data_IF_187656866896
#
_entry.id   IF_187656866896
#
_cell.length_a   1.000
_cell.length_b   1.000
_cell.length_c   1.000
_cell.angle_alpha   90.00
_cell.angle_beta   90.00
_cell.angle_gamma   90.00
#
_symmetry.space_group_name_H-M   'P 1'
#
loop_
_entity.id
_entity.type
_entity.pdbx_description
1 polymer ?
#
# COMPACT_ATOMS: atom_id res chain seq x y z
N UNK A 1 -23.89 -12.82 16.66
CA UNK A 1 -23.96 -12.23 15.72
C UNK A 1 -22.82 -12.52 14.78
N UNK A 2 -23.01 -12.70 13.33
CA UNK A 2 -21.99 -13.00 12.81
C UNK A 2 -21.89 -12.57 11.14
N UNK A 3 -22.06 -11.18 10.89
CA UNK A 3 -22.57 -10.45 9.70
C UNK A 3 -20.96 -10.00 9.17
N UNK A 4 -20.38 -9.91 9.91
CA UNK A 4 -18.48 -9.51 9.70
C UNK A 4 -17.79 -10.83 9.29
N UNK A 5 -18.67 -12.38 8.95
CA UNK A 5 -17.56 -13.22 8.03
C UNK A 5 -18.11 -13.34 6.79
N UNK A 6 -19.05 -12.33 6.14
CA UNK A 6 -19.43 -12.66 5.19
C UNK A 6 -20.74 -13.80 4.92
N UNK A 7 -21.36 -14.84 6.21
CA UNK A 7 -22.26 -15.82 5.15
C UNK A 7 -23.84 -14.67 5.44
N UNK A 8 -23.80 -14.26 6.23
CA UNK A 8 -25.08 -13.57 6.57
C UNK A 8 -25.18 -13.69 8.01
N UNK A 9 -26.18 -12.76 8.54
CA UNK A 9 -26.37 -12.27 10.19
C UNK A 9 -27.19 -13.52 10.99
N UNK A 10 -27.80 -13.52 12.12
CA UNK A 10 -28.93 -14.14 12.50
C UNK A 10 -30.11 -13.58 11.67
N UNK A 11 -30.29 -12.19 11.66
CA UNK A 11 -31.62 -11.97 10.92
C UNK A 11 -32.10 -12.56 9.49
N UNK A 12 -30.80 -13.33 8.71
CA UNK A 12 -31.16 -13.80 7.61
C UNK A 12 -31.26 -14.95 7.97
N UNK A 13 -30.70 -15.61 8.79
CA UNK A 13 -31.02 -17.36 9.29
C UNK A 13 -32.28 -17.31 9.80
N UNK A 14 -33.18 -16.23 10.64
CA UNK A 14 -34.08 -16.35 10.86
C UNK A 14 -35.43 -16.48 10.15
N UNK A 15 -35.31 -15.50 8.87
CA UNK A 15 -35.96 -15.24 7.76
C UNK A 15 -36.00 -16.30 7.14
N UNK A 16 -34.96 -17.36 6.96
CA UNK A 16 -34.89 -18.75 6.56
C UNK A 16 -34.37 -18.54 4.78
N UNK A 17 -33.62 -17.43 4.64
CA UNK A 17 -33.14 -16.49 3.20
C UNK A 17 -32.11 -17.72 2.80
N UNK A 18 -33.23 -18.39 1.77
CA UNK A 18 -31.75 -19.13 0.60
C UNK A 18 -30.74 -18.73 0.01
N UNK A 19 -29.38 -18.35 0.71
CA UNK A 19 -28.66 -17.79 0.29
C UNK A 19 -26.96 -18.56 0.28
N UNK A 20 -27.51 -19.73 0.28
CA UNK A 20 -26.30 -20.68 0.25
C UNK A 20 -25.68 -21.42 -1.23
N UNK A 21 -26.88 -21.78 -1.84
CA UNK A 21 -26.33 -21.44 -3.23
C UNK A 21 -26.10 -20.49 -3.67
N UNK A 22 -24.90 -19.34 -4.00
CA UNK A 22 -24.51 -18.28 -4.57
C UNK A 22 -23.39 -18.30 -5.69
N UNK A 23 -23.74 -18.08 -6.92
CA UNK A 23 -22.36 -17.73 -7.66
C UNK A 23 -21.00 -18.03 -7.21
N UNK A 24 -20.24 -18.98 -7.76
CA UNK A 24 -18.74 -18.78 -7.28
C UNK A 24 -18.66 -17.83 -8.42
N UNK A 25 -17.66 -16.13 -8.12
CA UNK A 25 -17.12 -15.28 -8.78
C UNK A 25 -15.12 -15.31 -8.11
N UNK A 26 -14.53 -15.53 -9.63
CA UNK A 26 -13.37 -15.00 -9.18
C UNK A 26 -13.19 -13.78 -8.25
N UNK A 27 -12.10 -13.40 -7.22
CA UNK A 27 -12.13 -12.30 -6.51
C UNK A 27 -10.76 -12.20 -5.98
N UNK A 28 -9.67 -11.14 -6.70
CA UNK A 28 -8.66 -10.93 -5.85
C UNK A 28 -8.51 -10.17 -4.60
N UNK A 29 -9.36 -9.77 -4.12
CA UNK A 29 -9.19 -9.81 -2.50
C UNK A 29 -7.81 -8.19 -2.34
N UNK A 30 -7.83 -7.58 -3.05
CA UNK A 30 -6.49 -6.38 -3.06
C UNK A 30 -6.62 -5.69 -2.08
N UNK A 31 -8.00 -5.04 -1.91
CA UNK A 31 -8.50 -4.32 -1.06
C UNK A 31 -8.91 -5.16 0.52
N UNK A 32 -9.19 -5.84 0.46
CA UNK A 32 -9.39 -7.49 1.61
C UNK A 32 -7.85 -7.24 2.18
N UNK A 33 -6.67 -7.58 1.40
CA UNK A 33 -5.22 -7.62 1.49
C UNK A 33 -4.62 -6.32 1.79
N UNK A 34 -4.91 -5.23 1.50
CA UNK A 34 -4.63 -3.66 1.70
C UNK A 34 -4.70 -3.03 3.43
N UNK A 35 -6.43 -3.58 3.53
CA UNK A 35 -6.91 -3.69 5.34
C UNK A 35 -6.23 -4.55 5.87
N UNK A 36 -5.71 -6.19 6.19
CA UNK A 36 -5.32 -7.19 6.62
C UNK A 36 -4.12 -6.07 6.66
N UNK A 37 -2.93 -5.90 5.67
CA UNK A 37 -1.46 -5.00 6.00
C UNK A 37 -1.71 -4.07 7.04
N UNK A 38 -2.58 -3.24 7.06
CA UNK A 38 -3.14 -1.89 8.27
C UNK A 38 -3.19 -2.70 9.72
N UNK A 39 -4.39 -3.40 9.51
CA UNK A 39 -5.02 -4.57 10.61
C UNK A 39 -3.64 -4.64 11.25
N UNK A 40 -2.68 -5.44 10.49
CA UNK A 40 -1.65 -6.25 11.16
C UNK A 40 -0.22 -5.31 11.46
N UNK A 41 0.05 -4.30 11.11
CA UNK A 41 0.68 -3.18 11.48
C UNK A 41 -0.11 -2.29 12.71
N UNK A 42 -1.20 -2.43 12.97
CA UNK A 42 -2.01 -1.71 13.94
C UNK A 42 -1.40 -2.34 15.25
N UNK A 43 -1.98 -4.12 15.22
CA UNK A 43 -1.73 -5.23 16.04
C UNK A 43 -0.17 -5.21 16.44
N UNK A 44 0.81 -4.62 15.50
CA UNK A 44 2.36 -5.08 15.99
C UNK A 44 2.33 -3.92 16.84
N UNK A 45 2.21 -2.09 16.20
CA UNK A 45 2.30 -0.83 17.34
C UNK A 45 1.29 -0.85 19.04
N UNK A 46 -0.25 -1.98 18.53
CA UNK A 46 -0.51 -1.85 19.97
C UNK A 46 0.12 -2.91 20.88
N UNK A 47 1.14 -3.66 20.79
CA UNK A 47 1.74 -4.57 21.64
C UNK A 47 2.98 -3.72 21.92
N UNK A 48 3.29 -2.98 20.74
CA UNK A 48 4.79 -1.86 21.22
C UNK A 48 4.21 -0.94 22.19
N UNK A 49 3.34 -0.51 21.80
CA UNK A 49 2.71 0.37 23.09
C UNK A 49 2.33 -0.25 24.10
N UNK A 50 1.90 -0.94 24.32
CA UNK A 50 1.52 -2.06 25.70
C UNK A 50 2.92 -2.52 26.47
N UNK A 51 3.87 -2.42 26.22
CA UNK A 51 5.22 -2.87 26.28
C UNK A 51 5.74 -2.54 26.12
N UNK A 52 5.91 -0.89 26.32
CA UNK A 52 6.61 0.24 26.56
C UNK A 52 7.31 0.12 28.13
N UNK A 53 8.79 -0.19 28.36
CA UNK A 53 9.47 -0.02 29.37
C UNK A 53 10.28 2.06 29.30
N UNK A 54 10.39 1.98 30.83
CA UNK A 54 10.84 3.52 31.10
C UNK A 54 12.28 2.88 30.50
N UNK A 55 13.05 4.08 29.73
CA UNK A 55 14.56 3.89 29.94
C UNK A 55 14.87 5.41 29.47
N UNK A 56 15.06 5.78 30.92
CA UNK A 56 15.40 7.13 30.77
C UNK A 56 16.96 7.89 31.32
N UNK A 57 17.07 8.80 30.18
CA UNK A 57 18.21 8.53 30.05
C UNK A 57 19.07 9.55 31.09
N UNK A 58 18.49 10.39 31.61
CA UNK A 58 19.16 11.22 33.00
C UNK A 58 18.47 10.71 33.75
N UNK A 59 19.47 11.11 34.66
CA UNK A 59 19.98 10.76 36.32
C UNK A 59 18.79 10.59 37.06
N UNK A 60 18.53 12.11 36.98
CA UNK A 60 17.53 12.21 38.39
C UNK A 60 16.01 11.38 37.92
N UNK A 61 16.06 10.74 36.83
CA UNK A 61 14.64 9.77 36.31
C UNK A 61 14.91 8.26 36.14
N UNK A 62 16.26 7.84 36.89
CA UNK A 62 16.91 6.86 36.45
C UNK A 62 15.87 6.04 37.45
N UNK A 63 15.55 5.85 38.39
CA UNK A 63 14.62 5.07 39.50
C UNK A 63 13.16 4.63 39.28
N UNK A 64 12.82 5.04 37.94
CA UNK A 64 12.25 4.37 37.03
C UNK A 64 12.04 3.14 35.85
N UNK A 65 13.57 3.35 35.68
CA UNK A 65 13.70 2.54 34.53
C UNK A 65 13.81 1.00 34.65
N UNK A 66 12.91 0.20 33.95
CA UNK A 66 13.22 -1.13 33.50
C UNK A 66 11.56 -1.24 34.49
N UNK A 67 10.92 -0.67 34.91
CA UNK A 67 9.26 -0.22 34.83
C UNK A 67 8.47 0.21 33.43
N UNK A 68 7.50 -1.04 33.39
CA UNK A 68 6.47 -0.69 32.56
C UNK A 68 5.97 0.94 32.45
N UNK A 69 5.77 1.85 31.44
CA UNK A 69 5.74 3.26 31.22
C UNK A 69 4.01 2.96 31.68
N UNK A 70 3.28 2.04 31.74
CA UNK A 70 1.64 1.99 31.78
C UNK A 70 1.83 1.39 33.58
N UNK A 71 0.69 2.01 34.23
CA UNK A 71 0.51 1.22 35.21
C UNK A 71 -0.30 0.21 35.02
N UNK A 72 -0.13 -1.25 35.93
CA UNK A 72 -0.59 -2.60 35.53
C UNK A 72 -2.06 -2.35 35.75
N UNK A 73 -3.21 -2.05 36.09
CA UNK A 73 -4.31 -1.62 35.45
C UNK A 73 -4.63 -0.87 34.65
N UNK A 74 -3.95 -0.17 34.18
CA UNK A 74 -4.41 0.65 32.89
C UNK A 74 -3.82 -0.16 31.18
N UNK A 75 -2.62 -1.10 31.61
CA UNK A 75 -1.51 -2.29 31.06
C UNK A 75 -2.69 -3.14 30.66
N UNK A 76 -3.41 -3.38 31.77
CA UNK A 76 -4.50 -4.49 31.79
C UNK A 76 -5.64 -4.17 30.67
N UNK A 77 -6.16 -2.75 31.13
CA UNK A 77 -7.20 -2.32 30.29
C UNK A 77 -7.14 -2.10 28.65
N UNK A 78 -6.15 -1.71 28.34
CA UNK A 78 -5.25 -1.63 27.31
C UNK A 78 -5.39 -2.42 26.47
N UNK A 79 -4.28 -4.05 27.12
CA UNK A 79 -4.66 -5.06 26.58
C UNK A 79 -5.69 -5.63 26.25
N UNK A 80 -6.85 -5.81 27.06
CA UNK A 80 -8.21 -6.26 27.06
C UNK A 80 -9.59 -5.64 26.05
N UNK A 81 -9.00 -4.19 25.50
CA UNK A 81 -9.91 -3.75 24.75
C UNK A 81 -8.95 -3.46 23.43
N UNK A 82 -7.98 -2.35 23.55
CA UNK A 82 -7.29 -2.05 22.07
C UNK A 82 -6.67 -3.27 21.81
N UNK A 83 -5.87 -4.19 22.22
CA UNK A 83 -5.28 -4.98 21.79
C UNK A 83 -5.82 -6.69 21.10
N UNK A 84 -6.85 -6.57 22.19
CA UNK A 84 -7.32 -7.73 21.78
C UNK A 84 -8.68 -7.70 20.58
N UNK A 85 -9.26 -6.24 20.58
CA UNK A 85 -9.93 -6.01 19.16
C UNK A 85 -9.14 -5.99 18.51
N UNK A 86 -8.14 -5.36 18.05
CA UNK A 86 -7.38 -5.16 16.75
C UNK A 86 -7.31 -6.71 16.10
N UNK A 87 -6.71 -7.74 16.99
CA UNK A 87 -6.62 -8.95 17.07
C UNK A 87 -7.47 -9.58 16.45
N UNK A 88 -8.98 -9.66 17.09
CA UNK A 88 -10.39 -9.89 16.71
C UNK A 88 -10.52 -9.23 14.97
N UNK A 89 -10.52 -8.07 14.40
CA UNK A 89 -9.77 -7.41 13.60
C UNK A 89 -9.49 -8.06 12.13
N UNK A 90 -7.93 -8.01 12.68
CA UNK A 90 -7.47 -9.29 11.95
C UNK A 90 -7.64 -10.42 11.18
N UNK A 91 -8.45 -11.02 12.54
CA UNK A 91 -8.73 -12.42 12.48
C UNK A 91 -10.55 -12.63 11.56
N UNK A 92 -10.83 -11.40 11.46
CA UNK A 92 -12.01 -11.66 10.75
C UNK A 92 -12.07 -11.06 9.10
N UNK A 93 -10.57 -10.33 9.20
CA UNK A 93 -9.58 -10.26 7.44
C UNK A 93 -9.35 -11.65 6.86
N UNK A 94 -8.41 -12.30 8.02
CA UNK A 94 -7.97 -13.07 7.31
C UNK A 94 -8.81 -14.05 7.42
N UNK A 95 -10.07 -14.64 7.65
CA UNK A 95 -11.07 -15.43 7.45
C UNK A 95 -12.10 -15.15 6.16
N UNK A 96 -12.43 -13.47 6.07
CA UNK A 96 -12.49 -13.55 4.86
C UNK A 96 -11.88 -13.83 3.32
N UNK A 97 -10.58 -13.35 3.39
CA UNK A 97 -9.97 -13.64 2.60
C UNK A 97 -9.31 -15.34 2.66
N UNK A 98 -9.66 -16.04 3.58
CA UNK A 98 -9.07 -17.39 3.51
C UNK A 98 -9.97 -18.11 2.90
N UNK A 99 -11.50 -17.62 2.81
CA UNK A 99 -12.74 -18.02 2.27
C UNK A 99 -12.58 -17.78 0.98
N UNK A 100 -12.57 -16.66 0.58
CA UNK A 100 -12.42 -16.03 -0.74
C UNK A 100 -11.60 -16.49 -2.05
N UNK A 101 -10.23 -17.07 -1.25
CA UNK A 101 -9.12 -17.99 -1.54
C UNK A 101 -9.53 -19.21 -2.22
N UNK A 102 -9.71 -20.01 -1.39
CA UNK A 102 -10.40 -21.15 -1.65
C UNK A 102 -12.12 -21.33 -2.54
N UNK A 103 -12.59 -20.05 -2.66
CA UNK A 103 -13.44 -19.84 -3.75
C UNK A 103 -13.30 -19.62 -5.08
N UNK A 104 -11.87 -18.66 -5.54
CA UNK A 104 -10.99 -18.73 -6.41
C UNK A 104 -9.95 -19.91 -7.09
N UNK A 105 -9.87 -20.60 -6.16
CA UNK A 105 -9.69 -22.06 -6.58
C UNK A 105 -10.45 -22.75 -7.03
N UNK A 106 -11.34 -23.30 -6.96
CA UNK A 106 -12.58 -23.78 -7.42
C UNK A 106 -13.01 -23.16 -8.98
N UNK A 107 -12.82 -21.90 -9.11
CA UNK A 107 -13.01 -20.90 -10.11
C UNK A 107 -11.85 -21.14 -11.49
N UNK A 108 -10.65 -21.19 -10.96
CA UNK A 108 -9.58 -21.54 -11.61
C UNK A 108 -9.66 -22.88 -11.80
N UNK A 109 -9.89 -23.83 -11.03
CA UNK A 109 -9.95 -25.10 -11.81
C UNK A 109 -10.90 -25.91 -12.45
N UNK A 110 -12.56 -24.88 -12.64
CA UNK A 110 -13.11 -25.73 -13.38
C UNK A 110 -13.03 -24.69 -14.66
N UNK A 111 -12.42 -23.53 -14.49
CA UNK A 111 -11.77 -22.75 -15.96
C UNK A 111 -10.67 -23.20 -16.40
N UNK A 112 -9.53 -24.11 -16.24
CA UNK A 112 -8.74 -24.94 -16.35
C UNK A 112 -9.56 -25.94 -17.31
N UNK A 113 -9.90 -26.64 -16.12
CA UNK A 113 -11.51 -27.90 -16.97
C UNK A 113 -11.80 -27.58 -18.02
N UNK A 114 -12.49 -26.81 -18.22
CA UNK A 114 -13.25 -26.27 -19.44
C UNK A 114 -12.36 -25.83 -20.33
N UNK A 115 -11.46 -24.07 -20.64
CA UNK A 115 -10.88 -23.82 -21.48
C UNK A 115 -9.18 -24.46 -21.65
N UNK A 116 -8.62 -24.89 -21.08
CA UNK A 116 -7.06 -25.01 -20.49
C UNK A 116 -6.67 -24.23 -20.21
N UNK A 117 -5.18 -24.32 -19.31
CA UNK A 117 -4.45 -23.48 -18.47
C UNK A 117 -4.23 -22.49 -19.33
N UNK A 118 -3.63 -21.96 -20.20
CA UNK A 118 -3.61 -21.04 -20.70
C UNK A 118 -4.73 -19.49 -20.65
N UNK A 119 -5.73 -20.41 -21.46
CA UNK A 119 -7.30 -19.61 -21.59
C UNK A 119 -7.46 -19.14 -20.63
N UNK A 120 -7.46 -19.96 -19.37
CA UNK A 120 -7.52 -19.22 -17.79
C UNK A 120 -7.19 -18.54 -17.26
N UNK A 121 -5.68 -18.75 -17.78
CA UNK A 121 -4.57 -17.60 -16.99
C UNK A 121 -5.12 -16.02 -17.84
N UNK A 122 -5.59 -16.55 -19.08
CA UNK A 122 -5.96 -15.14 -19.89
C UNK A 122 -7.16 -14.54 -19.83
N UNK A 123 -8.29 -15.31 -19.36
CA UNK A 123 -9.07 -14.89 -18.47
C UNK A 123 -9.38 -14.15 -17.15
N UNK A 124 -8.67 -14.67 -16.62
CA UNK A 124 -8.16 -14.31 -15.15
C UNK A 124 -6.95 -13.26 -14.95
N UNK A 125 -6.75 -12.61 -16.49
CA UNK A 125 -5.79 -11.51 -16.37
C UNK A 125 -6.12 -10.25 -15.77
N UNK A 126 -5.76 -9.32 -15.33
CA UNK A 126 -6.53 -7.88 -14.71
C UNK A 126 -5.21 -6.71 -15.39
N UNK A 127 -4.44 -7.30 -16.15
CA UNK A 127 -3.42 -6.23 -16.96
C UNK A 127 -4.63 -5.89 -18.08
N UNK A 128 -4.26 -4.20 -17.82
CA UNK A 128 -4.41 -3.15 -18.58
C UNK A 128 -3.18 -2.59 -19.46
N UNK A 129 -4.04 -1.88 -20.53
CA UNK A 129 -3.16 -1.07 -21.42
C UNK A 129 -2.46 0.05 -20.75
N UNK A 130 -2.53 0.17 -19.62
CA UNK A 130 -2.17 1.54 -18.73
C UNK A 130 -1.67 0.96 -17.89
N UNK A 131 -1.31 -0.52 -17.19
CA UNK A 131 -0.79 -0.51 -16.30
C UNK A 131 0.64 -0.44 -16.20
N UNK A 132 1.21 -0.63 -17.44
CA UNK A 132 2.75 -0.16 -17.15
C UNK A 132 3.26 1.50 -17.11
N UNK A 133 1.76 2.26 -16.85
CA UNK A 133 2.12 3.56 -16.54
C UNK A 133 2.72 3.42 -15.14
N UNK A 134 2.15 3.12 -14.32
CA UNK A 134 1.85 2.58 -13.13
C UNK A 134 3.23 1.51 -12.03
N UNK A 135 3.19 0.45 -12.93
CA UNK A 135 4.49 -0.13 -12.63
C UNK A 135 5.69 -0.37 -13.48
N UNK A 136 5.56 -0.12 -14.68
CA UNK A 136 7.08 -0.11 -15.46
C UNK A 136 7.04 1.33 -16.49
N UNK A 137 7.07 2.50 -15.69
CA UNK A 137 6.83 3.82 -16.78
C UNK A 137 7.24 3.99 -18.00
N UNK A 138 9.15 3.24 -17.75
CA UNK A 138 9.94 3.06 -18.85
C UNK A 138 9.41 2.78 -20.48
N UNK A 139 8.66 1.85 -19.71
CA UNK A 139 7.98 1.26 -21.28
C UNK A 139 6.66 2.34 -21.49
N UNK A 140 6.48 2.84 -20.95
CA UNK A 140 5.04 3.98 -21.53
C UNK A 140 5.49 4.81 -21.68
N UNK A 141 6.57 5.55 -21.63
CA UNK A 141 7.26 6.67 -22.19
C UNK A 141 6.51 6.82 -23.71
N UNK A 142 7.04 5.92 -24.39
CA UNK A 142 5.86 5.90 -25.91
C UNK A 142 4.79 6.21 -26.14
N UNK A 143 3.61 6.07 -25.16
CA UNK A 143 2.92 5.73 -25.51
C UNK A 143 2.11 7.45 -24.56
N UNK A 144 2.39 7.84 -23.46
CA UNK A 144 1.89 8.67 -22.91
C UNK A 144 3.01 9.59 -21.87
N UNK A 145 2.70 11.24 -21.86
CA UNK A 145 3.48 11.43 -20.60
C UNK A 145 3.19 11.59 -19.90
N UNK A 146 3.44 11.10 -18.38
CA UNK A 146 2.83 11.03 -17.15
C UNK A 146 4.04 11.36 -16.08
N UNK A 147 5.25 12.26 -16.65
CA UNK A 147 6.03 12.91 -15.79
C UNK A 147 5.78 14.53 -15.16
N UNK A 148 5.80 14.42 -13.71
CA UNK A 148 4.83 16.04 -13.49
C UNK A 148 6.06 16.69 -14.21
N UNK A 149 7.13 16.34 -14.09
CA UNK A 149 8.70 17.51 -14.45
C UNK A 149 8.72 17.21 -16.51
N UNK A 150 7.29 17.62 -17.00
CA UNK A 150 7.14 17.39 -18.35
C UNK A 150 7.84 17.55 -19.40
N UNK A 151 8.35 18.74 -19.07
CA UNK A 151 9.82 19.51 -19.59
C UNK A 151 11.20 18.46 -19.74
N UNK A 152 11.12 18.05 -19.05
CA UNK A 152 12.05 16.97 -18.77
C UNK A 152 12.00 15.46 -19.48
N UNK A 153 10.60 15.30 -19.91
CA UNK A 153 10.50 13.93 -21.11
C UNK A 153 10.92 13.61 -22.01
N UNK A 154 11.61 12.58 -22.42
CA UNK A 154 12.37 12.79 -23.65
C UNK A 154 11.65 13.22 -25.04
N UNK A 155 10.31 12.95 -25.15
CA UNK A 155 9.32 13.75 -26.13
C UNK A 155 9.48 15.41 -25.98
N UNK A 156 9.85 16.08 -24.97
CA UNK A 156 9.67 17.21 -24.83
C UNK A 156 11.01 17.56 -24.36
N UNK A 157 12.20 17.10 -24.60
CA UNK A 157 13.79 17.24 -23.49
C UNK A 157 14.29 18.58 -24.37
N UNK A 158 14.10 18.16 -26.12
CA UNK A 158 14.29 19.48 -26.78
C UNK A 158 14.15 21.11 -26.00
N UNK A 159 12.94 21.34 -25.60
CA UNK A 159 13.14 22.54 -24.69
C UNK A 159 13.92 22.90 -23.85
N UNK A 160 14.24 21.84 -22.79
CA UNK A 160 15.21 21.74 -21.74
C UNK A 160 16.41 22.68 -22.64
N UNK A 161 16.79 23.99 -22.65
CA UNK A 161 18.74 24.51 -22.90
C UNK A 161 19.63 23.45 -22.19
N UNK A 162 20.38 23.63 -23.09
CA UNK A 162 21.25 22.82 -22.65
C UNK A 162 22.51 23.83 -22.34
N UNK A 163 22.82 24.21 -21.64
CA UNK A 163 23.84 25.82 -21.08
C UNK A 163 25.28 25.03 -21.66
N UNK A 164 26.39 25.78 -22.32
CA UNK A 164 27.44 24.95 -22.06
C UNK A 164 28.26 25.71 -21.03
N UNK A 165 28.36 24.29 -20.19
CA UNK A 165 29.42 24.84 -18.64
C UNK A 165 30.40 24.50 -19.13
N UNK A 166 31.65 24.94 -18.40
CA UNK A 166 32.98 24.62 -18.01
C UNK A 166 33.29 24.87 -17.04
N UNK A 167 34.35 23.71 -16.20
CA UNK A 167 35.00 24.43 -14.79
C UNK A 167 36.77 25.47 -14.67
N UNK A 168 36.59 26.52 -14.24
CA UNK A 168 37.43 27.25 -14.02
C UNK A 168 38.42 26.75 -12.88
N UNK A 169 39.41 26.56 -13.63
CA UNK A 169 40.14 26.54 -12.30
C UNK A 169 40.90 27.24 -11.39
N UNK A 170 40.96 28.56 -11.79
CA UNK A 170 41.22 29.68 -11.79
C UNK A 170 40.38 30.20 -10.36
N UNK A 171 39.45 29.76 -10.67
CA UNK A 171 38.04 29.75 -9.67
C UNK A 171 37.93 28.53 -8.50
N UNK A 172 38.76 27.76 -8.38
CA UNK A 172 39.07 26.97 -7.58
C UNK A 172 38.25 25.80 -8.20
N UNK A 173 38.28 25.46 -9.36
CA UNK A 173 37.36 24.72 -9.62
C UNK A 173 35.87 24.74 -10.16
N UNK A 174 34.95 25.59 -10.58
CA UNK A 174 33.69 26.65 -10.31
C UNK A 174 33.41 26.11 -11.34
N UNK A 175 32.03 25.94 -11.75
CA UNK A 175 31.71 25.46 -12.61
C UNK A 175 30.48 26.40 -13.56
N UNK A 176 30.74 26.77 -14.52
CA UNK A 176 30.39 28.74 -14.80
C UNK A 176 29.80 28.14 -16.17
N UNK A 177 28.37 28.36 -16.50
CA UNK A 177 28.08 28.76 -17.82
C UNK A 177 28.99 29.98 -18.56
N UNK A 178 28.80 29.36 -19.71
CA UNK A 178 29.67 30.10 -21.43
C UNK A 178 28.81 30.97 -21.65
N UNK A 179 27.91 30.71 -22.15
CA UNK A 179 26.64 31.45 -22.72
C UNK A 179 26.45 32.84 -22.24
N UNK A 180 26.38 33.90 -23.44
CA UNK A 180 26.54 35.52 -22.63
C UNK A 180 24.71 35.54 -22.67
N UNK A 181 24.52 36.35 -21.84
CA UNK A 181 23.41 36.80 -21.31
C UNK A 181 22.29 37.76 -22.52
N UNK A 182 21.15 37.35 -22.38
CA UNK A 182 20.40 38.47 -23.15
C UNK A 182 20.42 39.83 -23.21
N UNK A 183 20.00 40.63 -23.72
CA UNK A 183 19.67 42.02 -23.29
C UNK A 183 18.04 41.98 -23.25
N UNK A 184 17.55 42.56 -21.81
CA UNK A 184 16.28 42.65 -21.32
C UNK A 184 16.01 44.19 -21.69
N UNK A 185 14.92 44.33 -22.55
CA UNK A 185 14.14 45.57 -22.98
C UNK A 185 14.03 46.26 -21.88
N UNK A 186 14.43 47.58 -21.70
CA UNK A 186 14.79 48.42 -20.61
C UNK A 186 13.72 49.78 -20.83
N UNK A 187 12.59 49.61 -22.37
CA UNK A 187 11.99 50.85 -22.29
C UNK A 187 10.88 50.35 -23.45
N UNK A 188 9.74 50.92 -23.04
CA UNK A 188 7.89 50.75 -24.11
C UNK A 188 8.30 51.32 -25.51
#
# INVERSE_FOLDING_TARGET
>A
MSGALGHGSYRSVVAGTQNTPRRITYYPCAYELIQLRLAHKEVIRHFYIRDKIFDNKFPGTALANGLFKFVPNRRENYHMREVMESIRRRSVWMHRIKQQRALNAKVVNELEERHGKEAAASMLSFATPDSDAYFAPHRYQHVANAWPNYWQHPSLSHVVPKPRWRRVAELGGITRVQDPLTEQANDY
#
